data_IF_866669209397
#
_entry.id   IF_866669209397
#
_cell.length_a   1.000
_cell.length_b   1.000
_cell.length_c   1.000
_cell.angle_alpha   90.00
_cell.angle_beta   90.00
_cell.angle_gamma   90.00
#
_symmetry.space_group_name_H-M   'P 1'
#
loop_
_entity.id
_entity.type
_entity.pdbx_description
1 polymer ?
#
# COMPACT_ATOMS: atom_id res chain seq x y z
N UNK A 1 15.50 -0.26 -0.12
CA UNK A 1 14.36 -0.54 1.22
C UNK A 1 14.62 -2.03 1.14
N UNK A 2 14.34 -2.54 2.38
CA UNK A 2 14.11 -3.80 2.77
C UNK A 2 13.31 -5.06 2.27
N UNK A 3 12.31 -4.08 1.31
CA UNK A 3 11.07 -4.53 0.68
C UNK A 3 11.39 -5.46 -0.57
N UNK A 4 12.52 -4.65 -1.29
CA UNK A 4 13.03 -4.90 -2.33
C UNK A 4 14.09 -5.78 -2.31
N UNK A 5 14.51 -5.86 -1.16
CA UNK A 5 15.84 -6.77 -0.69
C UNK A 5 15.18 -8.39 -1.22
N UNK A 6 13.83 -8.36 -0.22
CA UNK A 6 13.07 -9.81 0.10
C UNK A 6 12.49 -10.09 -1.35
N UNK A 7 12.18 -8.93 -2.50
CA UNK A 7 11.29 -9.50 -3.71
C UNK A 7 12.40 -10.25 -4.16
N UNK A 8 13.52 -9.34 -4.67
CA UNK A 8 14.63 -9.34 -5.63
C UNK A 8 15.34 -10.85 -5.45
N UNK A 9 15.56 -11.47 -3.80
CA UNK A 9 15.97 -12.48 -3.19
C UNK A 9 14.60 -13.56 -3.71
N UNK A 10 13.75 -13.40 -3.50
CA UNK A 10 12.76 -14.42 -3.88
C UNK A 10 11.59 -14.78 -5.15
N UNK A 11 11.56 -13.19 -5.98
CA UNK A 11 10.26 -13.10 -6.96
C UNK A 11 10.60 -14.24 -8.09
N UNK A 12 11.50 -15.44 -7.93
CA UNK A 12 11.03 -16.85 -8.54
C UNK A 12 10.49 -17.54 -8.13
N UNK A 13 10.82 -17.49 -7.05
CA UNK A 13 9.51 -18.50 -6.05
C UNK A 13 8.39 -18.50 -5.65
N UNK A 14 8.11 -17.13 -5.32
CA UNK A 14 6.98 -16.06 -4.83
C UNK A 14 6.37 -15.13 -5.12
N UNK A 15 5.05 -15.18 -5.86
CA UNK A 15 4.49 -14.05 -6.50
C UNK A 15 4.29 -12.81 -5.29
N UNK A 16 5.05 -11.49 -5.74
CA UNK A 16 4.83 -10.53 -5.13
C UNK A 16 3.77 -9.29 -5.22
N UNK A 17 2.79 -8.88 -3.87
CA UNK A 17 2.11 -8.06 -4.95
C UNK A 17 1.71 -6.49 -3.64
N UNK A 18 2.06 -5.63 -3.75
CA UNK A 18 1.53 -4.34 -3.45
C UNK A 18 0.26 -4.27 -3.31
N UNK A 19 -0.51 -4.08 -2.70
CA UNK A 19 -1.95 -3.63 -2.38
C UNK A 19 -1.60 -1.92 -1.97
N UNK A 20 -2.32 -0.96 -2.82
CA UNK A 20 -2.21 0.17 -2.22
C UNK A 20 -3.36 0.38 -1.43
N UNK A 21 -3.88 0.62 -0.63
CA UNK A 21 -4.98 0.83 0.52
C UNK A 21 -5.11 2.42 0.19
N UNK A 22 -6.17 3.04 1.11
CA UNK A 22 -6.59 4.79 1.58
C UNK A 22 -5.47 4.59 1.84
N UNK A 23 -5.28 6.41 2.07
CA UNK A 23 -4.14 6.89 3.09
C UNK A 23 -4.19 6.96 4.27
N UNK A 24 -3.37 6.95 5.21
CA UNK A 24 -3.41 6.54 6.56
C UNK A 24 -2.91 8.11 7.15
N UNK A 25 -2.81 8.79 6.73
CA UNK A 25 -2.35 10.61 6.99
C UNK A 25 -2.87 11.20 5.99
N UNK A 26 -4.11 11.27 5.49
CA UNK A 26 -4.49 11.98 4.57
C UNK A 26 -4.43 13.77 5.22
N UNK A 27 -4.08 14.72 4.00
CA UNK A 27 -4.43 16.16 4.49
C UNK A 27 -6.18 16.44 4.85
N UNK A 28 -6.85 16.13 4.09
CA UNK A 28 -8.21 16.42 4.67
C UNK A 28 -8.69 15.87 5.99
N UNK A 29 -7.66 15.29 6.72
CA UNK A 29 -8.53 14.38 7.66
C UNK A 29 -9.34 13.85 7.68
N UNK A 30 -9.97 12.84 6.46
CA UNK A 30 -11.19 11.84 6.50
C UNK A 30 -10.55 10.16 6.31
N UNK A 31 -11.03 9.83 7.58
CA UNK A 31 -10.49 8.07 7.55
C UNK A 31 -9.25 7.94 8.35
N UNK A 32 -8.61 9.17 8.60
CA UNK A 32 -6.80 9.36 9.57
C UNK A 32 -7.08 10.96 9.90
N UNK A 33 -5.39 10.94 10.25
CA UNK A 33 -4.76 12.12 11.06
C UNK A 33 -3.37 12.73 9.96
N UNK A 34 -3.38 13.64 9.20
CA UNK A 34 -2.24 14.32 9.05
C UNK A 34 -0.67 14.23 10.08
N UNK A 35 0.21 13.75 9.63
CA UNK A 35 1.32 13.90 10.47
C UNK A 35 2.09 14.90 10.56
N UNK A 36 2.82 15.16 11.23
CA UNK A 36 4.00 15.88 11.67
C UNK A 36 5.07 15.63 10.21
N UNK A 37 5.67 14.40 10.62
CA UNK A 37 6.77 13.78 9.58
C UNK A 37 6.40 13.98 8.39
N UNK A 38 5.00 13.41 7.97
CA UNK A 38 4.52 13.93 6.51
C UNK A 38 4.47 15.09 5.86
N UNK A 39 3.95 16.13 6.86
CA UNK A 39 4.21 17.13 6.09
C UNK A 39 5.82 17.96 6.23
N UNK A 40 6.45 17.52 6.85
CA UNK A 40 8.08 17.87 6.78
C UNK A 40 8.65 17.29 5.66
N UNK A 41 8.24 16.23 4.85
CA UNK A 41 8.70 15.36 4.36
C UNK A 41 7.81 15.99 2.63
N UNK A 42 6.88 16.68 2.54
CA UNK A 42 6.02 17.00 1.65
C UNK A 42 5.34 15.94 1.14
N UNK A 43 4.64 14.80 2.20
CA UNK A 43 3.53 13.73 1.80
C UNK A 43 2.45 14.59 2.18
N UNK A 44 1.66 15.20 1.06
CA UNK A 44 0.28 15.55 1.80
C UNK A 44 -0.57 15.70 0.15
N UNK A 45 -1.37 14.56 0.30
CA UNK A 45 -2.27 14.08 -0.58
C UNK A 45 -3.39 14.17 0.36
N UNK A 46 -4.80 14.26 -0.27
CA UNK A 46 -6.19 14.07 0.58
C UNK A 46 -6.45 12.71 0.51
N UNK A 47 -7.59 12.05 0.84
CA UNK A 47 -8.14 11.02 0.70
C UNK A 47 -8.87 10.69 -0.55
N UNK A 48 -8.17 9.50 -1.19
CA UNK A 48 -8.94 9.59 -2.65
C UNK A 48 -10.32 9.17 -2.64
N UNK A 49 -10.98 10.27 -3.86
CA UNK A 49 -12.60 9.92 -3.71
C UNK A 49 -12.82 9.34 -5.15
N UNK A 50 -11.89 8.63 -5.81
CA UNK A 50 -12.15 7.90 -6.75
C UNK A 50 -10.95 7.03 -7.48
N UNK A 51 -10.77 6.04 -8.56
CA UNK A 51 -9.48 5.23 -8.49
C UNK A 51 -8.50 5.68 -9.44
N UNK A 52 -9.11 6.81 -9.93
CA UNK A 52 -7.67 8.07 -10.74
C UNK A 52 -6.72 8.36 -9.81
N UNK A 53 -7.51 9.19 -9.12
CA UNK A 53 -6.97 9.72 -7.99
C UNK A 53 -6.20 8.73 -6.96
N UNK A 54 -6.83 7.39 -6.76
CA UNK A 54 -5.91 6.44 -5.85
C UNK A 54 -4.57 6.21 -6.79
N UNK A 55 -4.80 5.73 -7.84
CA UNK A 55 -3.76 5.88 -9.07
C UNK A 55 -2.51 6.60 -8.78
N UNK A 56 -3.04 7.96 -9.06
CA UNK A 56 -1.96 8.62 -9.22
C UNK A 56 -1.13 8.43 -7.88
N UNK A 57 -1.90 9.11 -6.62
CA UNK A 57 -0.80 8.35 -5.31
C UNK A 57 0.10 7.44 -5.28
N UNK A 58 -0.72 6.03 -5.42
CA UNK A 58 0.04 5.02 -5.92
C UNK A 58 1.27 5.54 -6.53
N UNK A 59 0.82 6.05 -7.84
CA UNK A 59 2.49 5.99 -8.51
C UNK A 59 3.11 6.79 -8.30
N UNK A 60 3.05 8.02 -7.15
CA UNK A 60 4.04 8.93 -6.63
C UNK A 60 4.26 7.59 -5.27
N UNK A 61 3.66 7.23 -5.07
CA UNK A 61 4.33 6.52 -4.09
C UNK A 61 5.85 5.15 -4.46
N UNK A 62 5.34 5.05 -4.98
CA UNK A 62 6.00 3.47 -5.91
C UNK A 62 7.30 4.46 -6.42
N UNK A 63 7.45 5.20 -7.10
CA UNK A 63 8.26 6.45 -7.52
C UNK A 63 9.49 6.88 -6.13
N UNK A 64 8.60 7.49 -5.19
CA UNK A 64 9.77 7.68 -4.17
C UNK A 64 10.19 7.14 -3.65
N UNK A 65 9.73 6.00 -3.41
CA UNK A 65 10.00 4.69 -2.44
C UNK A 65 11.06 3.78 -3.31
N UNK A 66 10.92 3.86 -4.59
CA UNK A 66 11.31 2.62 -5.65
C UNK A 66 11.14 1.77 -5.70
N UNK A 67 9.44 1.80 -5.60
CA UNK A 67 9.14 0.17 -4.81
C UNK A 67 9.21 -1.13 -6.59
N UNK A 68 10.16 -1.62 -6.51
CA UNK A 68 10.76 -2.54 -7.22
C UNK A 68 9.24 -3.98 -7.51
N UNK A 69 8.45 -4.20 -6.98
CA UNK A 69 7.50 -5.24 -7.13
C UNK A 69 6.33 -4.55 -7.83
N UNK A 70 4.92 -5.42 -8.41
CA UNK A 70 4.19 -5.15 -9.03
C UNK A 70 3.24 -4.52 -7.62
N UNK A 71 2.53 -3.06 -8.03
CA UNK A 71 1.68 -2.72 -7.35
C UNK A 71 -0.06 -2.82 -7.90
N UNK A 72 -0.59 -3.22 -7.63
CA UNK A 72 -1.99 -2.94 -7.54
C UNK A 72 -2.90 -2.01 -6.47
N UNK A 73 -3.88 -1.56 -7.22
CA UNK A 73 -5.01 -0.98 -6.08
C UNK A 73 -6.30 -1.59 -5.36
N UNK A 74 -5.96 -0.95 -4.12
CA UNK A 74 -7.73 -1.81 -3.79
C UNK A 74 -8.52 -1.21 -4.23
N UNK A 75 -10.08 -1.89 -4.48
CA UNK A 75 -11.16 -0.91 -5.18
C UNK A 75 -11.44 0.06 -4.20
N UNK A 76 -12.05 0.83 -4.24
CA UNK A 76 -12.68 2.51 -3.69
C UNK A 76 -13.44 1.99 -2.98
N UNK A 77 -13.95 0.64 -2.15
CA UNK A 77 -14.89 -0.13 -1.08
C UNK A 77 -13.74 -0.55 -0.10
N UNK A 78 -12.82 -0.57 -0.32
CA UNK A 78 -11.42 -0.67 0.71
C UNK A 78 -11.76 -2.44 0.87
N UNK A 79 -12.03 -3.35 0.00
CA UNK A 79 -12.77 -4.40 0.01
C UNK A 79 -11.03 -5.25 0.93
N UNK A 80 -9.96 -5.09 -0.18
CA UNK A 80 -9.03 -5.40 0.04
C UNK A 80 -8.11 -5.28 1.30
N UNK A 81 -8.35 -3.96 1.87
CA UNK A 81 -8.11 -3.65 3.31
C UNK A 81 -8.70 -3.77 4.43
N UNK A 82 -10.30 -4.43 3.97
CA UNK A 82 -11.23 -4.81 4.99
C UNK A 82 -10.73 -6.06 5.34
N UNK A 83 -11.22 -6.79 4.16
CA UNK A 83 -10.76 -8.09 4.56
C UNK A 83 -9.32 -8.96 5.13
N UNK A 84 -8.12 -7.91 5.16
CA UNK A 84 -7.00 -8.28 5.54
C UNK A 84 -6.42 -7.56 6.62
N UNK A 85 -7.23 -6.47 6.77
CA UNK A 85 -7.48 -5.59 8.46
C UNK A 85 -6.17 -4.87 8.22
N UNK A 86 -5.50 -4.61 6.54
CA UNK A 86 -4.25 -4.23 6.40
C UNK A 86 -3.83 -2.94 6.93
N UNK A 87 -4.54 -1.51 6.85
CA UNK A 87 -4.60 -0.61 7.91
C UNK A 87 -3.80 -0.56 8.66
N UNK A 88 -2.66 0.45 8.97
CA UNK A 88 -2.41 1.13 8.11
C UNK A 88 -1.05 0.55 6.72
N UNK A 89 -0.63 -0.44 6.96
CA UNK A 89 0.39 -1.04 6.68
C UNK A 89 0.44 -2.54 7.28
N UNK A 90 0.32 -3.71 6.42
CA UNK A 90 0.57 -5.14 6.52
C UNK A 90 0.57 -6.58 5.89
N UNK A 91 1.61 -7.21 5.94
CA UNK A 91 2.15 -8.53 5.22
C UNK A 91 1.58 -9.18 5.73
N UNK A 92 1.11 -10.39 4.27
CA UNK A 92 0.68 -11.09 4.72
C UNK A 92 1.88 -12.52 3.67
N UNK A 93 1.57 -13.73 3.70
CA UNK A 93 2.17 -14.70 2.93
C UNK A 93 0.73 -15.67 3.18
N UNK A 94 -0.01 -15.89 1.69
CA UNK A 94 -0.82 -16.58 1.28
C UNK A 94 -0.56 -17.80 0.90
N UNK A 95 -0.64 -18.81 1.13
CA UNK A 95 -0.47 -20.07 0.36
C UNK A 95 -1.09 -20.30 -1.00
N UNK A 96 -0.78 -21.18 -1.37
CA UNK A 96 -1.29 -21.72 -3.17
C UNK A 96 -2.87 -22.38 -2.91
N UNK A 97 -2.81 -22.75 -1.89
CA UNK A 97 -4.74 -23.34 -1.45
C UNK A 97 -5.84 -22.09 -0.46
N UNK A 98 -5.09 -20.98 -0.77
CA UNK A 98 -5.61 -19.51 -0.34
C UNK A 98 -5.06 -19.38 1.27
N UNK A 99 -4.70 -20.32 1.74
CA UNK A 99 -4.57 -19.95 3.31
C UNK A 99 -3.57 -19.51 3.97
N UNK A 100 -3.99 -18.36 4.96
CA UNK A 100 -2.89 -17.50 5.54
C UNK A 100 -1.58 -18.17 6.39
N UNK A 101 -0.55 -18.07 5.93
CA UNK A 101 0.69 -19.01 6.63
C UNK A 101 1.26 -17.69 7.86
N UNK A 102 1.30 -16.38 6.95
CA UNK A 102 1.76 -15.34 7.80
C UNK A 102 0.84 -14.59 8.14
N UNK A 103 0.66 -13.63 8.87
CA UNK A 103 0.05 -12.28 9.32
C UNK A 103 0.73 -11.56 10.60
#
# INVERSE_FOLDING_TARGET
MRINTIYNTYKSEIDFYCVYVKEAHPEDNIGGYQTKPNTDEGIIFNQHSNLDERAEVAQVCMMRMNLEMPMVLDDMDDTAEIAYAAYPDRLYLVEADGRISYR
#
